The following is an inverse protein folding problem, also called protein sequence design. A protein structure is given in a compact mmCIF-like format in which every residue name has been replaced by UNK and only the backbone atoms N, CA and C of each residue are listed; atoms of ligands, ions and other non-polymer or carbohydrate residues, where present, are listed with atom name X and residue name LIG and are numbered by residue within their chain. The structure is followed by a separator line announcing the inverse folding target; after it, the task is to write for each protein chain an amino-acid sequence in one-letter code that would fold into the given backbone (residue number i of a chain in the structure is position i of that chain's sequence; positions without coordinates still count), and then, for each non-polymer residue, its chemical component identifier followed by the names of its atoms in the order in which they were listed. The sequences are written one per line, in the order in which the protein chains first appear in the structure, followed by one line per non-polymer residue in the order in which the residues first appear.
data_IF_178229349859
#
_entry.id   IF_178229349859
#
_cell.length_a   1.000
_cell.length_b   1.000
_cell.length_c   1.000
_cell.angle_alpha   90.00
_cell.angle_beta   90.00
_cell.angle_gamma   90.00
#
_symmetry.space_group_name_H-M   'P 1'
#
loop_
_entity.id
_entity.type
_entity.pdbx_description
1 polymer ?
#
# COMPACT_ATOMS: atom_id res chain seq x y z
N UNK A 1 68.95 42.59 30.39
CA UNK A 1 68.59 41.22 29.73
C UNK A 1 67.52 40.22 31.14
N UNK A 2 66.31 40.44 30.84
CA UNK A 2 65.68 39.69 32.04
C UNK A 2 64.58 38.31 30.88
N UNK A 3 65.51 37.14 31.64
CA UNK A 3 65.38 35.94 31.45
C UNK A 3 63.50 35.97 31.49
N UNK A 4 62.67 35.24 30.69
CA UNK A 4 61.19 35.22 31.47
C UNK A 4 61.20 33.69 31.49
N UNK A 5 61.45 33.02 32.96
CA UNK A 5 60.83 31.54 33.26
C UNK A 5 59.71 31.36 32.54
N UNK A 6 59.58 30.65 31.57
CA UNK A 6 58.13 29.94 30.87
C UNK A 6 57.95 28.96 32.07
N UNK A 7 56.90 28.98 32.55
CA UNK A 7 56.44 27.93 33.24
C UNK A 7 55.90 26.58 32.29
N UNK A 8 56.76 25.83 32.64
CA UNK A 8 56.45 24.32 32.27
C UNK A 8 55.39 23.88 32.46
N UNK A 9 54.50 23.20 31.30
CA UNK A 9 53.47 22.64 32.26
C UNK A 9 53.58 21.59 32.14
N UNK A 10 53.07 20.98 33.90
CA UNK A 10 53.32 19.84 34.84
C UNK A 10 52.45 18.60 34.06
N UNK A 11 53.12 17.86 33.26
CA UNK A 11 52.66 16.69 32.49
C UNK A 11 52.29 15.78 33.40
N UNK A 12 51.04 15.37 33.76
CA UNK A 12 50.29 14.05 34.53
C UNK A 12 50.24 12.87 33.96
N UNK A 13 50.83 12.03 34.46
CA UNK A 13 50.66 10.42 33.95
C UNK A 13 49.82 9.58 34.89
N UNK A 14 49.47 8.69 33.63
CA UNK A 14 48.47 7.65 34.34
C UNK A 14 48.48 6.33 33.79
N UNK A 15 47.97 5.24 34.68
CA UNK A 15 48.39 3.92 33.68
C UNK A 15 46.71 3.70 32.78
N UNK A 16 46.43 3.38 32.27
CA UNK A 16 45.57 3.08 30.83
C UNK A 16 44.92 1.88 31.66
N UNK A 17 43.69 1.60 32.14
CA UNK A 17 43.09 0.34 32.44
C UNK A 17 42.98 -0.52 31.35
N UNK A 18 42.58 0.14 30.24
CA UNK A 18 42.41 -0.43 29.32
C UNK A 18 43.50 -1.36 27.74
N UNK A 19 44.62 -0.31 27.85
CA UNK A 19 45.70 -0.83 27.32
C UNK A 19 46.78 -0.93 27.91
N UNK A 20 46.69 -0.87 29.16
CA UNK A 20 48.01 -1.31 29.94
C UNK A 20 49.18 0.32 29.72
N UNK A 21 49.19 1.33 29.01
CA UNK A 21 50.32 1.85 28.32
C UNK A 21 49.89 3.52 29.38
N UNK A 22 50.73 3.65 29.44
CA UNK A 22 51.05 5.31 30.12
C UNK A 22 50.46 6.47 29.34
N UNK A 23 49.53 7.25 29.91
CA UNK A 23 49.08 8.17 28.96
C UNK A 23 49.34 9.19 30.19
N UNK A 24 50.15 10.47 28.83
CA UNK A 24 50.53 11.64 29.08
C UNK A 24 49.03 12.68 29.19
N UNK A 25 49.19 13.57 29.89
CA UNK A 25 47.95 14.87 30.07
C UNK A 25 48.52 16.17 30.61
N UNK A 26 47.86 17.40 29.83
CA UNK A 26 48.00 18.18 30.19
C UNK A 26 47.42 19.10 31.25
N UNK A 27 48.14 19.16 32.50
CA UNK A 27 47.24 19.44 33.92
C UNK A 27 46.12 21.18 32.91
N UNK A 28 44.96 20.84 33.38
CA UNK A 28 44.13 21.80 33.11
C UNK A 28 44.20 22.40 34.80
N UNK A 29 44.50 23.78 34.61
CA UNK A 29 44.63 24.55 35.65
C UNK A 29 43.80 24.78 36.99
N UNK A 30 43.10 23.95 36.99
CA UNK A 30 41.60 23.89 38.09
C UNK A 30 41.64 22.31 38.42
N UNK A 31 41.70 22.20 39.75
CA UNK A 31 41.94 20.83 40.29
C UNK A 31 39.86 20.09 40.23
N UNK A 32 39.66 19.95 39.13
CA UNK A 32 37.97 19.71 38.78
C UNK A 32 38.23 18.70 37.55
N UNK A 33 39.11 18.27 37.32
CA UNK A 33 39.10 17.06 36.14
C UNK A 33 40.14 16.01 36.03
N UNK A 34 40.76 15.70 37.41
CA UNK A 34 41.10 14.36 37.73
C UNK A 34 39.69 13.02 37.97
N UNK A 35 38.99 13.64 38.02
CA UNK A 35 37.79 12.42 37.61
C UNK A 35 36.92 12.42 36.61
N UNK A 36 36.50 11.44 36.66
CA UNK A 36 35.64 10.61 34.99
C UNK A 36 34.58 11.29 35.13
N UNK A 37 34.16 11.81 34.01
CA UNK A 37 32.72 12.10 34.06
C UNK A 37 31.55 10.99 34.59
N UNK A 38 30.93 11.72 35.74
CA UNK A 38 29.83 10.90 36.19
C UNK A 38 30.46 9.88 37.28
N UNK A 39 31.98 9.39 37.60
CA UNK A 39 32.23 8.74 38.42
C UNK A 39 32.96 9.16 39.38
N UNK A 40 32.70 8.82 40.67
CA UNK A 40 33.95 9.10 41.95
C UNK A 40 34.56 8.51 42.26
N UNK A 41 35.32 8.19 41.28
CA UNK A 41 36.74 8.33 40.99
C UNK A 41 37.80 8.64 40.05
N UNK A 42 38.87 8.61 40.44
CA UNK A 42 40.41 9.30 39.03
C UNK A 42 40.09 9.02 37.98
N UNK A 43 40.39 9.41 36.95
CA UNK A 43 40.39 8.89 35.44
C UNK A 43 41.72 7.86 34.77
N UNK A 44 41.15 6.88 35.00
CA UNK A 44 41.84 5.37 34.61
C UNK A 44 41.82 4.95 33.53
N UNK A 45 41.09 5.58 32.34
CA UNK A 45 41.25 5.24 31.41
C UNK A 45 40.92 6.87 30.24
N UNK A 46 41.86 6.24 28.70
CA UNK A 46 42.06 7.17 27.89
C UNK A 46 41.00 7.73 26.72
N UNK A 47 40.98 8.32 26.78
CA UNK A 47 39.69 9.42 25.89
C UNK A 47 39.77 8.46 24.84
N UNK A 48 40.59 7.82 24.00
CA UNK A 48 40.90 7.26 22.59
C UNK A 48 40.14 5.83 22.96
N UNK A 49 40.72 4.79 24.34
CA UNK A 49 39.79 3.90 24.65
C UNK A 49 38.41 3.94 25.02
N UNK A 50 38.06 4.90 25.40
CA UNK A 50 36.88 5.24 25.90
C UNK A 50 35.87 4.95 24.66
N UNK A 51 36.11 6.04 23.56
CA UNK A 51 35.91 6.33 22.15
C UNK A 51 35.85 5.02 21.41
N UNK A 52 36.52 4.37 21.22
CA UNK A 52 36.43 2.98 20.99
C UNK A 52 35.46 1.84 21.21
N UNK A 53 35.44 2.32 22.73
CA UNK A 53 34.65 1.60 23.50
C UNK A 53 32.94 1.98 23.45
N UNK A 54 32.65 2.91 23.15
CA UNK A 54 31.27 3.58 22.88
C UNK A 54 31.16 3.46 21.43
N UNK A 55 32.23 3.58 20.52
CA UNK A 55 32.31 3.42 18.84
C UNK A 55 31.36 1.84 18.65
N UNK A 56 32.23 0.88 19.39
CA UNK A 56 32.06 -0.21 19.20
C UNK A 56 30.25 -0.94 19.90
N UNK A 57 30.37 -0.29 21.28
CA UNK A 57 28.89 -0.62 21.68
C UNK A 57 28.10 -0.28 21.05
N UNK A 58 27.78 1.03 20.82
CA UNK A 58 26.88 2.05 19.74
C UNK A 58 26.74 0.96 18.37
N UNK A 59 27.79 0.89 17.76
CA UNK A 59 27.35 -0.03 16.26
C UNK A 59 26.59 -1.38 16.56
N UNK A 60 27.07 -2.37 17.72
CA UNK A 60 26.69 -3.25 18.40
C UNK A 60 25.43 -3.56 18.36
N UNK A 61 25.10 -2.00 18.95
CA UNK A 61 23.91 -2.17 20.00
C UNK A 61 23.75 -2.49 21.42
N UNK A 62 24.90 -3.43 21.84
CA UNK A 62 24.87 -3.77 23.00
C UNK A 62 24.67 -1.98 23.99
N UNK A 63 23.94 -0.55 24.26
CA UNK A 63 23.84 0.14 24.85
C UNK A 63 24.45 -0.44 26.35
N UNK A 64 24.20 -1.48 26.68
CA UNK A 64 24.40 -2.16 28.34
C UNK A 64 25.85 -2.06 28.54
N UNK A 65 26.84 -2.21 27.65
CA UNK A 65 27.89 -2.06 27.47
C UNK A 65 28.79 -0.87 28.44
N UNK A 66 27.88 0.64 27.55
CA UNK A 66 28.35 1.77 27.78
C UNK A 66 28.52 2.33 29.28
N UNK A 67 29.36 1.66 30.00
CA UNK A 67 29.71 1.98 31.68
C UNK A 67 31.35 1.94 31.63
N UNK A 68 31.47 2.52 33.01
CA UNK A 68 33.18 2.83 33.62
C UNK A 68 33.72 0.97 33.40
N UNK A 69 34.81 1.26 32.20
CA UNK A 69 35.57 0.15 32.50
C UNK A 69 36.40 -0.19 33.63
N UNK A 70 36.33 0.41 34.90
CA UNK A 70 36.69 0.26 35.77
C UNK A 70 35.92 -0.81 36.47
N UNK A 71 36.63 -2.19 37.37
CA UNK A 71 35.57 -3.26 37.43
C UNK A 71 34.62 -2.58 39.19
N UNK A 72 35.25 -1.53 40.19
CA UNK A 72 34.88 -1.45 41.09
C UNK A 72 34.08 -0.39 40.62
N UNK A 73 33.52 0.00 39.89
CA UNK A 73 32.83 1.51 39.10
C UNK A 73 31.58 1.08 38.62
N UNK A 74 31.99 0.24 37.15
CA UNK A 74 30.60 0.32 36.22
C UNK A 74 29.20 0.91 36.18
N UNK A 75 29.52 2.27 36.53
CA UNK A 75 28.57 3.48 36.48
C UNK A 75 28.63 3.56 34.93
N UNK A 76 26.88 3.43 34.79
CA UNK A 76 26.63 3.75 32.62
C UNK A 76 27.35 5.05 32.58
N UNK A 77 27.50 5.08 31.42
CA UNK A 77 28.53 6.70 31.00
C UNK A 77 26.75 7.51 30.95
N UNK A 78 27.39 8.64 31.26
CA UNK A 78 26.69 9.82 30.83
C UNK A 78 26.18 10.46 29.49
N UNK A 79 25.42 10.56 28.82
CA UNK A 79 25.07 11.61 27.72
C UNK A 79 25.93 12.27 27.40
N UNK A 80 26.44 13.04 28.36
CA UNK A 80 27.27 14.26 27.85
C UNK A 80 28.64 13.57 27.80
N UNK A 81 29.21 12.64 28.28
CA UNK A 81 30.86 11.93 28.27
C UNK A 81 30.32 11.82 26.74
N UNK A 82 28.96 10.36 26.68
CA UNK A 82 29.32 10.10 25.21
C UNK A 82 29.68 11.36 24.31
N UNK A 83 28.64 11.87 24.05
CA UNK A 83 28.43 13.05 23.35
C UNK A 83 30.03 13.59 23.22
N UNK A 84 30.46 13.99 24.20
CA UNK A 84 31.95 14.64 24.26
C UNK A 84 33.14 13.43 23.24
N UNK A 85 33.00 12.20 23.76
CA UNK A 85 33.84 11.10 23.23
C UNK A 85 33.49 10.73 21.40
N UNK A 86 32.26 10.72 21.07
CA UNK A 86 31.71 10.30 19.99
C UNK A 86 31.39 10.86 18.82
N UNK A 87 31.75 11.01 17.75
CA UNK A 87 31.12 11.77 16.24
C UNK A 87 29.92 11.86 16.84
N UNK A 88 29.16 12.97 15.85
CA UNK A 88 27.47 13.97 15.98
C UNK A 88 26.99 12.19 14.78
N UNK A 89 27.39 11.48 13.81
CA UNK A 89 26.88 10.35 13.35
C UNK A 89 27.00 9.01 14.39
N UNK A 90 27.84 8.50 14.98
CA UNK A 90 27.55 8.06 16.42
C UNK A 90 26.89 8.52 17.72
N UNK A 91 26.43 9.58 17.58
CA UNK A 91 26.14 9.73 18.56
C UNK A 91 24.39 9.99 18.33
N UNK A 92 24.20 10.23 16.82
CA UNK A 92 22.99 10.18 16.23
C UNK A 92 22.27 8.59 16.26
N UNK A 93 22.85 8.19 15.82
CA UNK A 93 22.65 6.79 15.82
C UNK A 93 22.76 6.11 17.51
N UNK A 94 23.42 6.56 18.62
CA UNK A 94 23.48 6.32 19.89
C UNK A 94 21.98 6.64 20.62
N UNK A 95 21.54 7.83 20.08
CA UNK A 95 20.40 8.47 20.67
C UNK A 95 19.01 7.59 19.95
N UNK A 96 19.08 6.87 18.57
CA UNK A 96 18.70 6.50 17.82
C UNK A 96 18.46 4.91 18.22
N UNK A 97 19.25 4.41 19.20
CA UNK A 97 19.12 3.13 19.29
C UNK A 97 18.21 3.25 20.63
N UNK A 98 18.96 4.09 21.40
CA UNK A 98 18.41 4.78 22.78
C UNK A 98 16.76 4.72 22.62
N UNK A 99 16.40 5.48 21.99
CA UNK A 99 15.03 5.23 21.23
C UNK A 99 13.84 3.64 20.92
N UNK A 100 15.05 3.17 20.55
CA UNK A 100 14.37 1.99 20.31
C UNK A 100 14.59 0.69 21.13
N UNK A 101 15.66 1.37 22.05
CA UNK A 101 15.38 0.03 23.98
C UNK A 101 13.85 0.86 24.98
N UNK A 102 13.70 2.19 24.68
CA UNK A 102 12.49 2.78 25.21
C UNK A 102 11.03 1.70 24.60
N UNK A 103 11.24 1.78 23.50
CA UNK A 103 10.04 0.98 22.62
C UNK A 103 10.27 -0.70 22.82
N UNK A 104 11.12 -1.47 22.82
CA UNK A 104 11.67 -2.83 22.85
C UNK A 104 10.54 -3.01 24.24
N UNK A 105 10.37 -2.36 25.26
CA UNK A 105 9.41 -2.22 26.58
C UNK A 105 8.08 -2.49 25.98
N UNK A 106 7.44 -2.00 24.50
CA UNK A 106 6.46 -2.50 24.21
C UNK A 106 6.41 -4.17 23.50
N UNK A 107 5.30 -4.63 24.04
CA UNK A 107 5.37 -6.12 23.82
C UNK A 107 4.92 -6.60 22.25
N UNK A 108 4.21 -5.19 21.42
CA UNK A 108 4.54 -5.73 20.47
C UNK A 108 5.17 -4.60 19.31
N UNK A 109 6.86 -4.12 19.93
CA UNK A 109 7.77 -3.89 19.33
C UNK A 109 8.81 -5.61 18.71
N UNK A 110 9.12 -4.82 17.30
CA UNK A 110 9.88 -6.04 16.85
C UNK A 110 11.07 -5.17 15.91
N UNK A 111 12.16 -5.80 16.40
CA UNK A 111 13.19 -6.13 15.39
C UNK A 111 13.52 -6.35 14.18
N UNK A 112 14.08 -6.28 13.36
CA UNK A 112 14.27 -6.70 11.84
C UNK A 112 15.83 -6.49 11.89
N UNK A 113 16.21 -7.45 10.94
CA UNK A 113 17.65 -7.83 10.85
C UNK A 113 18.22 -6.61 10.45
N UNK A 114 17.58 -5.89 9.48
CA UNK A 114 18.15 -4.40 8.78
C UNK A 114 18.16 -4.00 9.66
N UNK A 115 17.91 -3.63 11.01
CA UNK A 115 18.40 -2.52 12.23
C UNK A 115 16.90 -1.65 12.10
N UNK A 116 16.11 -1.95 11.19
CA UNK A 116 14.29 -1.11 11.52
C UNK A 116 13.81 -2.15 12.54
N UNK A 117 13.13 -0.82 13.50
CA UNK A 117 12.69 -1.66 14.00
C UNK A 117 10.95 -1.00 14.26
N UNK A 118 9.73 -1.74 14.59
CA UNK A 118 8.65 -1.08 14.20
C UNK A 118 7.67 -2.08 15.43
N UNK A 119 6.50 -1.41 15.67
CA UNK A 119 5.09 -1.37 16.62
C UNK A 119 4.28 -2.72 15.51
N UNK A 120 3.74 -3.42 15.71
CA UNK A 120 3.02 -4.40 15.45
C UNK A 120 1.87 -4.61 15.98
N UNK A 121 0.90 -3.43 15.14
CA UNK A 121 -0.57 -3.44 16.02
C UNK A 121 -1.32 -4.40 16.32
N UNK A 122 -1.48 -5.50 15.24
CA UNK A 122 -2.47 -6.93 15.31
C UNK A 122 -2.02 -7.30 16.39
N UNK A 123 -0.94 -7.96 17.05
CA UNK A 123 -0.28 -8.39 17.68
C UNK A 123 -0.12 -10.14 17.10
N UNK A 124 -0.16 -11.02 18.23
CA UNK A 124 -0.19 -12.05 18.33
C UNK A 124 -1.24 -12.90 16.95
N UNK A 125 -2.63 -12.85 17.35
CA UNK A 125 -3.56 -12.64 16.12
C UNK A 125 -3.27 -13.22 14.79
N UNK A 126 -2.57 -11.74 14.65
CA UNK A 126 -2.26 -11.83 13.41
C UNK A 126 -0.46 -11.37 13.01
N UNK A 127 0.18 -13.17 13.11
CA UNK A 127 1.57 -13.13 12.96
C UNK A 127 2.74 -12.85 12.35
N UNK A 128 2.00 -12.46 10.41
CA UNK A 128 2.29 -12.64 9.70
C UNK A 128 2.77 -10.69 9.76
N UNK A 129 4.09 -10.33 9.92
CA UNK A 129 4.12 -8.63 9.85
C UNK A 129 5.44 -8.63 8.37
N UNK A 130 5.76 -7.74 8.05
CA UNK A 130 6.25 -7.26 6.90
C UNK A 130 7.54 -6.33 7.56
N UNK A 131 8.83 -5.82 7.64
CA UNK A 131 9.72 -4.78 7.41
C UNK A 131 9.08 -3.59 6.90
N UNK A 132 8.79 -2.44 7.61
CA UNK A 132 8.52 -1.30 6.59
C UNK A 132 9.66 -0.55 5.39
N UNK A 133 11.09 -0.86 6.65
CA UNK A 133 12.45 -0.83 5.33
C UNK A 133 12.22 -2.04 4.33
N UNK A 134 12.79 -2.95 4.81
CA UNK A 134 13.09 -3.75 3.63
C UNK A 134 12.36 -4.75 3.15
N UNK A 135 10.79 -4.77 3.54
CA UNK A 135 9.90 -5.59 3.13
C UNK A 135 10.14 -7.36 3.16
N UNK A 136 11.22 -7.75 3.94
CA UNK A 136 11.23 -8.88 4.41
C UNK A 136 10.08 -9.24 5.62
N UNK A 137 9.73 -10.40 5.43
CA UNK A 137 8.35 -10.95 5.98
C UNK A 137 9.15 -12.02 7.50
N UNK A 138 8.17 -11.83 8.71
CA UNK A 138 8.70 -12.20 10.02
C UNK A 138 7.09 -12.39 10.34
N UNK A 139 7.61 -13.95 11.29
CA UNK A 139 6.58 -14.24 12.06
C UNK A 139 6.54 -13.38 13.91
N UNK A 140 5.81 -12.89 14.48
CA UNK A 140 5.42 -11.87 15.20
C UNK A 140 5.57 -13.05 16.73
N UNK A 141 5.09 -14.48 16.48
CA UNK A 141 4.87 -15.17 17.39
C UNK A 141 6.55 -15.58 17.65
N UNK A 142 7.21 -16.08 16.65
CA UNK A 142 8.75 -16.67 16.70
C UNK A 142 9.49 -15.04 17.06
N UNK A 143 10.13 -15.19 18.01
CA UNK A 143 11.22 -13.85 18.32
C UNK A 143 12.23 -14.18 18.16
N UNK A 144 13.32 -13.76 17.26
CA UNK A 144 14.39 -13.84 16.74
C UNK A 144 15.66 -14.07 17.64
N UNK A 145 15.07 -14.57 18.67
CA UNK A 145 16.13 -14.74 19.90
C UNK A 145 16.35 -16.29 20.40
N UNK A 146 15.95 -16.98 19.64
CA UNK A 146 15.83 -18.41 19.54
C UNK A 146 16.75 -18.90 19.00
N UNK A 147 18.15 -19.60 19.34
CA UNK A 147 19.12 -20.27 18.19
C UNK A 147 18.81 -20.91 17.68
N UNK A 148 17.59 -21.82 17.57
CA UNK A 148 17.14 -22.77 16.81
C UNK A 148 16.16 -22.24 15.67
N UNK A 149 15.99 -20.61 15.43
CA UNK A 149 15.64 -20.55 14.26
C UNK A 149 16.42 -19.96 13.26
N UNK A 150 17.05 -21.14 12.12
CA UNK A 150 18.25 -20.56 11.07
C UNK A 150 17.59 -19.62 10.28
N UNK A 151 18.10 -18.74 9.72
CA UNK A 151 18.05 -17.15 9.39
C UNK A 151 19.40 -17.02 8.55
N UNK A 152 19.99 -18.29 7.44
CA UNK A 152 20.46 -17.94 6.81
C UNK A 152 19.97 -16.89 5.34
N UNK A 153 21.08 -15.89 5.30
CA UNK A 153 21.31 -15.15 4.11
C UNK A 153 21.22 -15.58 2.82
N UNK A 154 19.78 -15.22 2.09
CA UNK A 154 20.36 -15.20 0.52
C UNK A 154 20.98 -16.47 -0.25
N UNK A 155 20.10 -17.17 -0.70
CA UNK A 155 20.05 -17.55 -2.29
C UNK A 155 18.79 -18.08 -2.62
N UNK A 156 18.37 -17.58 -3.96
CA UNK A 156 17.14 -18.29 -4.71
C UNK A 156 15.54 -18.06 -4.20
N UNK A 157 14.89 -17.26 -5.16
CA UNK A 157 13.38 -17.04 -5.34
C UNK A 157 12.67 -18.25 -5.12
N UNK A 158 12.12 -18.84 -3.80
CA UNK A 158 11.01 -19.95 -3.50
C UNK A 158 11.68 -20.56 -2.54
N UNK A 159 11.19 -20.56 -1.23
CA UNK A 159 11.42 -21.21 -0.12
C UNK A 159 10.09 -20.89 0.64
N UNK A 160 9.86 -21.74 0.91
CA UNK A 160 8.86 -22.13 1.41
C UNK A 160 8.58 -21.25 3.40
N UNK A 161 7.41 -20.76 4.04
CA UNK A 161 7.33 -20.21 5.05
C UNK A 161 8.46 -20.98 6.57
N UNK A 162 9.11 -20.70 7.15
CA UNK A 162 10.06 -20.97 8.01
C UNK A 162 9.40 -20.98 9.39
N UNK A 163 8.41 -21.37 9.65
CA UNK A 163 7.64 -21.55 10.68
C UNK A 163 5.96 -22.12 10.17
N UNK A 164 5.48 -22.93 11.37
CA UNK A 164 4.25 -23.67 11.33
C UNK A 164 2.62 -22.46 11.09
N UNK A 165 3.34 -21.22 12.12
CA UNK A 165 2.39 -20.00 12.38
C UNK A 165 1.97 -19.38 10.42
N UNK A 166 2.98 -19.09 9.92
CA UNK A 166 3.63 -18.66 8.35
C UNK A 166 2.42 -19.45 7.38
N UNK A 167 3.07 -20.78 8.22
CA UNK A 167 3.28 -22.41 7.26
C UNK A 167 1.52 -22.44 7.14
N UNK A 168 0.57 -21.89 8.15
CA UNK A 168 -1.15 -21.97 8.45
C UNK A 168 -1.82 -20.96 7.59
N UNK A 169 -0.98 -19.83 7.51
CA UNK A 169 -1.96 -18.41 6.95
C UNK A 169 -1.03 -18.81 5.38
N UNK A 170 -0.57 -18.75 4.77
CA UNK A 170 -0.08 -19.22 3.18
C UNK A 170 -1.24 -20.57 3.25
N UNK A 171 -1.11 -21.38 3.71
CA UNK A 171 -2.24 -22.37 3.28
C UNK A 171 -3.98 -21.93 2.92
N UNK A 172 -4.09 -21.40 4.44
CA UNK A 172 -5.32 -20.46 4.06
C UNK A 172 -5.60 -19.52 3.28
N UNK A 173 -4.07 -18.82 2.99
CA UNK A 173 -4.43 -17.92 1.66
C UNK A 173 -4.21 -18.78 -0.16
N UNK A 174 -3.74 -19.40 0.23
CA UNK A 174 -3.88 -20.26 -1.43
C UNK A 174 -4.90 -20.97 -1.06
N UNK A 175 -5.71 -21.70 -0.82
CA UNK A 175 -6.98 -21.70 -0.53
C UNK A 175 -8.15 -21.01 -0.69
N UNK A 176 -8.19 -19.95 -0.69
CA UNK A 176 -9.29 -18.65 -0.73
C UNK A 176 -8.60 -18.75 -2.10
N UNK A 177 -7.91 -18.48 -2.66
CA UNK A 177 -7.22 -17.96 -3.98
C UNK A 177 -8.06 -19.16 -5.03
N UNK A 178 -7.91 -20.20 -4.41
CA UNK A 178 -8.22 -21.30 -5.08
C UNK A 178 -9.98 -21.64 -5.22
N UNK A 179 -10.50 -21.10 -3.90
CA UNK A 179 -11.69 -21.00 -4.17
C UNK A 179 -12.26 -19.28 -5.08
N UNK A 180 -11.60 -18.79 -5.02
CA UNK A 180 -12.10 -17.66 -5.68
C UNK A 180 -12.10 -17.75 -7.04
N UNK A 181 -10.74 -18.60 -7.58
CA UNK A 181 -10.57 -18.66 -8.97
C UNK A 181 -12.22 -19.92 -9.21
N UNK A 182 -12.51 -20.59 -9.05
CA UNK A 182 -13.30 -22.04 -8.66
C UNK A 182 -14.55 -20.70 -9.26
N UNK A 183 -14.98 -19.61 -7.96
CA UNK A 183 -16.25 -19.04 -8.56
C UNK A 183 -16.24 -18.51 -9.70
N UNK A 184 -15.26 -17.23 -9.88
CA UNK A 184 -14.58 -16.69 -11.29
C UNK A 184 -15.08 -17.74 -12.31
N UNK A 185 -15.05 -18.97 -12.51
CA UNK A 185 -15.26 -19.52 -13.82
C UNK A 185 -16.37 -20.47 -13.62
N UNK A 186 -17.08 -20.36 -12.20
CA UNK A 186 -18.94 -21.05 -12.50
C UNK A 186 -19.28 -20.10 -13.04
N UNK A 187 -18.95 -18.78 -12.57
CA UNK A 187 -19.43 -17.38 -12.84
C UNK A 187 -19.98 -16.82 -14.25
N UNK A 188 -18.52 -17.34 -15.20
CA UNK A 188 -18.23 -17.41 -16.66
C UNK A 188 -19.31 -18.24 -17.40
N UNK A 189 -19.13 -19.90 -16.50
CA UNK A 189 -19.85 -20.76 -17.19
C UNK A 189 -21.45 -20.42 -17.25
N UNK A 190 -21.52 -19.79 -15.98
CA UNK A 190 -23.11 -19.23 -16.07
C UNK A 190 -24.00 -18.50 -17.22
N UNK A 191 -22.38 -17.31 -17.25
CA UNK A 191 -22.61 -16.29 -17.93
C UNK A 191 -22.86 -17.29 -19.51
N UNK A 192 -22.13 -17.84 -20.28
CA UNK A 192 -22.03 -19.00 -21.28
C UNK A 192 -23.33 -19.39 -21.88
N UNK A 193 -23.90 -20.14 -20.94
CA UNK A 193 -25.18 -21.27 -20.69
C UNK A 193 -25.95 -20.30 -21.05
N UNK A 194 -26.19 -19.08 -20.70
CA UNK A 194 -27.47 -18.03 -20.38
C UNK A 194 -27.18 -17.64 -21.77
N UNK A 195 -25.85 -17.03 -22.72
CA UNK A 195 -25.78 -17.00 -23.94
C UNK A 195 -26.25 -17.86 -24.94
N UNK A 196 -25.97 -19.11 -24.88
CA UNK A 196 -26.27 -20.04 -25.26
C UNK A 196 -27.68 -20.42 -25.95
N UNK A 197 -28.60 -20.43 -24.72
CA UNK A 197 -29.59 -20.49 -24.54
C UNK A 197 -30.40 -19.10 -25.06
N UNK A 198 -30.19 -17.99 -25.02
CA UNK A 198 -30.22 -16.56 -26.00
C UNK A 198 -30.06 -16.90 -27.35
N UNK A 199 -29.18 -17.81 -28.12
CA UNK A 199 -28.76 -18.00 -29.33
C UNK A 199 -29.49 -18.89 -29.56
N UNK A 200 -30.20 -20.18 -29.16
CA UNK A 200 -30.80 -21.17 -29.58
C UNK A 200 -32.22 -20.46 -29.52
N UNK A 201 -32.88 -19.67 -28.87
CA UNK A 201 -34.00 -19.14 -29.10
C UNK A 201 -34.03 -18.05 -30.17
N UNK A 202 -33.05 -17.71 -30.50
CA UNK A 202 -33.14 -16.82 -32.03
C UNK A 202 -32.89 -17.92 -33.07
N UNK A 203 -32.27 -19.03 -32.91
CA UNK A 203 -32.24 -20.11 -34.08
C UNK A 203 -33.53 -20.80 -33.95
N UNK A 204 -34.35 -21.04 -33.14
CA UNK A 204 -35.82 -21.67 -33.05
C UNK A 204 -36.74 -20.53 -33.78
N UNK A 205 -36.64 -19.22 -33.36
CA UNK A 205 -37.68 -18.29 -33.74
C UNK A 205 -37.67 -18.08 -35.14
N UNK A 206 -36.06 -18.56 -35.97
CA UNK A 206 -36.02 -18.12 -37.29
C UNK A 206 -36.35 -19.02 -38.00
N UNK A 207 -36.22 -20.23 -37.82
CA UNK A 207 -36.58 -21.41 -38.07
C UNK A 207 -38.47 -21.74 -38.54
N UNK A 208 -39.23 -20.81 -37.64
CA UNK A 208 -40.61 -20.74 -37.76
C UNK A 208 -41.15 -19.81 -38.47
N UNK A 209 -40.24 -18.91 -38.94
CA UNK A 209 -40.82 -17.78 -40.44
C UNK A 209 -42.44 -17.36 -40.12
N UNK A 210 -42.86 -17.32 -38.80
CA UNK A 210 -44.14 -16.55 -38.41
C UNK A 210 -43.89 -15.65 -37.19
N UNK A 211 -44.42 -14.18 -36.90
CA UNK A 211 -44.70 -13.44 -36.03
C UNK A 211 -43.56 -13.40 -34.48
N UNK A 212 -42.82 -14.62 -34.35
CA UNK A 212 -42.38 -15.41 -33.11
C UNK A 212 -40.67 -14.69 -33.63
N UNK A 213 -40.24 -14.24 -34.87
CA UNK A 213 -39.21 -13.14 -34.91
C UNK A 213 -39.44 -11.68 -34.70
N UNK A 214 -40.14 -10.90 -34.37
CA UNK A 214 -40.48 -9.55 -34.15
C UNK A 214 -40.98 -9.66 -32.61
N UNK A 215 -41.10 -10.85 -31.79
CA UNK A 215 -41.04 -11.07 -30.13
C UNK A 215 -40.23 -11.27 -29.92
N UNK A 216 -39.24 -11.92 -30.60
CA UNK A 216 -37.76 -11.99 -29.67
C UNK A 216 -36.85 -10.91 -30.11
N UNK A 217 -37.26 -10.12 -31.49
CA UNK A 217 -36.65 -8.46 -31.01
C UNK A 217 -37.03 -7.72 -30.24
N UNK A 218 -38.30 -7.89 -30.43
CA UNK A 218 -38.78 -7.05 -28.71
C UNK A 218 -38.44 -7.48 -27.25
N UNK A 219 -37.74 -8.86 -27.41
CA UNK A 219 -37.48 -9.53 -26.20
C UNK A 219 -35.74 -8.99 -26.03
N UNK A 220 -34.88 -8.90 -26.69
CA UNK A 220 -33.44 -8.55 -26.84
C UNK A 220 -33.04 -7.37 -27.36
N UNK A 221 -33.92 -6.35 -28.04
CA UNK A 221 -33.60 -5.33 -28.68
C UNK A 221 -34.43 -3.94 -28.23
N UNK A 222 -33.24 -2.91 -27.94
CA UNK A 222 -34.12 -0.98 -27.47
C UNK A 222 -34.10 -0.85 -29.33
N UNK A 223 -35.18 0.21 -29.16
CA UNK A 223 -34.89 0.67 -30.15
C UNK A 223 -34.47 2.28 -30.00
N UNK A 224 -34.01 3.09 -31.22
CA UNK A 224 -33.50 4.20 -31.25
C UNK A 224 -34.35 5.29 -30.66
N UNK A 225 -34.01 6.18 -29.80
CA UNK A 225 -34.34 7.65 -29.20
C UNK A 225 -34.52 8.47 -29.68
N UNK A 226 -34.11 8.01 -31.02
CA UNK A 226 -34.01 9.46 -32.04
C UNK A 226 -35.36 9.91 -33.10
N UNK A 227 -35.61 10.79 -33.10
CA UNK A 227 -36.98 10.97 -34.32
C UNK A 227 -36.70 10.75 -35.49
N UNK A 228 -37.19 9.89 -36.19
CA UNK A 228 -37.19 9.35 -37.38
C UNK A 228 -36.21 8.26 -37.68
N UNK A 229 -35.92 7.64 -36.46
CA UNK A 229 -35.24 6.54 -36.59
C UNK A 229 -35.81 5.37 -35.94
N UNK A 230 -35.60 5.26 -34.83
CA UNK A 230 -36.58 4.14 -34.10
C UNK A 230 -36.14 2.84 -34.57
N UNK A 231 -34.85 2.15 -35.42
CA UNK A 231 -34.36 1.11 -35.90
C UNK A 231 -34.12 0.25 -34.49
N UNK A 232 -34.84 -1.32 -34.28
CA UNK A 232 -33.83 -1.84 -33.18
C UNK A 232 -32.65 -2.35 -33.06
N UNK A 233 -32.05 -2.17 -32.08
CA UNK A 233 -30.34 -2.55 -31.80
C UNK A 233 -30.34 -3.57 -31.24
N UNK A 234 -29.29 -4.20 -31.44
CA UNK A 234 -28.94 -5.93 -30.45
C UNK A 234 -27.85 -5.72 -29.67
N UNK A 235 -27.84 -5.81 -28.55
CA UNK A 235 -26.74 -5.70 -27.20
C UNK A 235 -25.89 -6.76 -27.76
N UNK A 236 -24.79 -6.97 -28.53
CA UNK A 236 -23.82 -8.24 -28.35
C UNK A 236 -23.28 -8.34 -27.14
N UNK A 237 -23.19 -9.31 -26.35
CA UNK A 237 -22.84 -9.67 -25.57
C UNK A 237 -22.84 -8.14 -24.04
N UNK A 238 -22.47 -8.97 -22.78
CA UNK A 238 -22.72 -8.16 -21.63
C UNK A 238 -21.08 -7.40 -22.21
N UNK A 239 -21.34 -5.52 -21.94
CA UNK A 239 -20.79 -4.83 -21.89
C UNK A 239 -20.84 -3.23 -21.74
N UNK A 240 -20.61 -2.12 -21.96
CA UNK A 240 -20.63 -1.11 -21.77
C UNK A 240 -22.26 -0.24 -22.35
N UNK A 241 -22.67 0.42 -21.12
CA UNK A 241 -24.16 0.93 -21.55
C UNK A 241 -24.29 2.22 -22.33
N UNK A 242 -22.81 2.87 -22.87
CA UNK A 242 -22.72 3.71 -24.46
C UNK A 242 -23.41 2.78 -25.20
N UNK A 243 -24.16 3.31 -25.82
CA UNK A 243 -24.37 2.33 -27.33
C UNK A 243 -24.43 3.95 -28.55
N UNK A 244 -23.88 3.18 -29.22
CA UNK A 244 -24.15 4.13 -30.71
C UNK A 244 -24.87 4.07 -32.16
N UNK A 245 -26.06 4.13 -32.31
CA UNK A 245 -26.98 3.75 -33.40
C UNK A 245 -26.35 3.73 -35.21
N UNK A 246 -26.22 2.59 -35.22
CA UNK A 246 -24.77 2.28 -36.73
C UNK A 246 -25.72 3.27 -37.79
N UNK A 247 -27.25 3.26 -37.56
CA UNK A 247 -27.83 4.48 -38.73
C UNK A 247 -28.32 5.43 -38.83
N UNK A 248 -27.92 5.87 -37.10
CA UNK A 248 -28.28 7.66 -37.21
C UNK A 248 -27.20 8.04 -36.25
N UNK A 249 -25.90 7.58 -35.79
CA UNK A 249 -24.62 7.80 -35.45
C UNK A 249 -25.43 8.77 -33.81
N UNK A 250 -26.39 8.18 -33.69
CA UNK A 250 -26.87 8.80 -32.43
C UNK A 250 -26.33 8.29 -31.58
N UNK A 251 -25.49 8.66 -30.03
CA UNK A 251 -25.13 8.51 -28.93
C UNK A 251 -25.96 8.26 -27.82
N UNK A 252 -26.15 7.17 -27.09
CA UNK A 252 -27.22 7.77 -25.77
C UNK A 252 -26.97 6.18 -24.97
N UNK A 253 -27.15 6.43 -24.01
CA UNK A 253 -27.68 5.66 -22.49
C UNK A 253 -28.38 4.65 -22.76
N UNK A 254 -27.75 2.80 -22.61
CA UNK A 254 -28.70 1.78 -23.36
C UNK A 254 -29.88 1.55 -22.06
N UNK A 255 -29.22 2.31 -21.09
CA UNK A 255 -30.26 1.73 -19.94
C UNK A 255 -31.38 2.82 -19.73
N UNK A 256 -30.88 4.20 -19.75
CA UNK A 256 -32.42 5.31 -19.56
C UNK A 256 -32.61 5.96 -20.20
N UNK A 257 -32.05 5.59 -22.33
CA UNK A 257 -32.71 5.98 -23.55
C UNK A 257 -31.95 7.34 -23.71
N UNK A 258 -30.97 8.30 -22.84
CA UNK A 258 -31.18 9.66 -22.80
C UNK A 258 -29.98 9.64 -23.76
N UNK A 259 -30.22 10.46 -24.80
CA UNK A 259 -29.06 10.83 -26.26
C UNK A 259 -27.65 11.93 -25.66
N UNK A 260 -26.55 11.34 -25.91
CA UNK A 260 -25.51 12.17 -26.07
C UNK A 260 -25.44 13.45 -26.70
N UNK A 261 -25.35 14.56 -26.45
CA UNK A 261 -25.17 16.33 -27.19
C UNK A 261 -24.10 15.49 -28.74
N UNK A 262 -24.86 15.65 -29.85
CA UNK A 262 -24.18 15.75 -31.20
C UNK A 262 -23.67 17.05 -31.22
N UNK A 263 -22.48 17.34 -31.14
CA UNK A 263 -21.73 18.32 -31.63
C UNK A 263 -21.95 18.34 -33.15
N UNK A 264 -22.14 19.65 -33.54
CA UNK A 264 -22.54 20.17 -34.85
C UNK A 264 -21.38 19.32 -35.26
N UNK A 265 -21.76 18.76 -36.78
CA UNK A 265 -20.84 17.97 -37.79
C UNK A 265 -20.03 19.47 -38.45
N UNK A 266 -18.53 18.98 -37.67
CA UNK A 266 -17.43 19.65 -38.48
C UNK A 266 -16.65 20.63 -37.75
N UNK A 267 -16.62 20.96 -36.21
CA UNK A 267 -15.91 21.51 -35.37
C UNK A 267 -15.12 20.50 -34.42
N UNK A 268 -13.54 20.50 -34.51
CA UNK A 268 -13.51 19.83 -33.86
C UNK A 268 -12.56 19.70 -32.16
N UNK A 269 -13.81 19.74 -31.32
CA UNK A 269 -14.17 19.63 -30.15
C UNK A 269 -14.55 18.14 -29.23
N UNK A 270 -14.04 16.82 -30.46
CA UNK A 270 -14.26 16.11 -29.54
C UNK A 270 -13.13 15.75 -28.64
N UNK A 271 -13.56 16.24 -27.20
CA UNK A 271 -12.85 15.39 -25.79
C UNK A 271 -13.17 15.80 -24.80
N UNK A 272 -14.63 16.45 -24.38
CA UNK A 272 -15.14 16.55 -23.43
C UNK A 272 -16.51 16.98 -23.10
N UNK A 273 -17.06 15.74 -23.54
CA UNK A 273 -18.62 15.59 -23.00
C UNK A 273 -19.04 14.59 -21.95
N UNK A 274 -19.56 15.39 -21.03
CA UNK A 274 -19.71 14.64 -19.89
C UNK A 274 -21.11 13.65 -20.35
N UNK A 275 -20.97 12.25 -19.95
CA UNK A 275 -22.25 11.84 -20.32
C UNK A 275 -23.53 11.87 -19.67
N UNK A 276 -25.07 12.12 -19.80
CA UNK A 276 -26.29 12.87 -19.65
C UNK A 276 -27.19 11.58 -19.64
N UNK A 277 -27.54 11.20 -18.47
CA UNK A 277 -28.16 10.33 -17.79
C UNK A 277 -30.01 10.95 -17.29
N UNK A 278 -30.91 10.08 -17.43
CA UNK A 278 -31.75 10.41 -16.74
C UNK A 278 -31.40 10.26 -15.14
N UNK A 279 -32.00 11.29 -14.19
CA UNK A 279 -32.32 11.28 -12.42
C UNK A 279 -32.37 9.83 -12.04
N UNK A 280 -33.26 9.35 -12.66
CA UNK A 280 -32.93 7.88 -12.27
C UNK A 280 -33.04 6.55 -13.09
N UNK A 281 -31.62 6.68 -13.79
CA UNK A 281 -30.59 5.63 -14.46
C UNK A 281 -30.09 5.57 -13.24
N UNK A 282 -29.62 3.82 -13.29
CA UNK A 282 -29.03 3.40 -12.11
C UNK A 282 -27.84 3.50 -12.28
N UNK A 283 -26.77 3.51 -13.36
CA UNK A 283 -25.80 3.86 -14.04
C UNK A 283 -25.23 5.41 -13.31
N UNK A 284 -26.30 6.43 -13.71
CA UNK A 284 -26.14 7.62 -13.15
C UNK A 284 -25.24 7.91 -11.55
N UNK A 285 -25.68 6.79 -10.97
CA UNK A 285 -25.30 6.69 -9.40
C UNK A 285 -23.99 6.37 -9.43
N UNK A 286 -23.89 4.72 -10.05
CA UNK A 286 -22.44 4.58 -10.00
C UNK A 286 -21.13 5.26 -10.51
N UNK A 287 -21.39 6.51 -11.37
CA UNK A 287 -20.24 7.53 -11.78
C UNK A 287 -20.58 8.51 -11.79
N UNK A 288 -19.69 9.12 -10.48
CA UNK A 288 -19.56 10.92 -9.82
C UNK A 288 -19.95 12.01 -10.96
N UNK A 289 -19.40 11.70 -12.52
CA UNK A 289 -18.91 12.07 -13.50
C UNK A 289 -19.98 12.83 -14.83
N UNK A 290 -21.12 12.05 -14.39
CA UNK A 290 -22.19 12.18 -15.44
C UNK A 290 -23.47 13.41 -15.00
N UNK A 291 -23.85 13.75 -16.07
CA UNK A 291 -24.91 14.95 -15.62
C UNK A 291 -26.44 14.33 -15.60
N UNK A 292 -27.15 14.99 -14.97
CA UNK A 292 -28.81 14.37 -14.92
C UNK A 292 -29.45 15.17 -15.27
N UNK A 293 -30.79 15.19 -16.16
CA UNK A 293 -31.74 15.48 -16.44
C UNK A 293 -32.89 14.83 -15.65
N UNK A 294 -34.69 15.39 -16.31
CA UNK A 294 -35.45 14.63 -16.27
C UNK A 294 -36.27 14.65 -17.65
N UNK A 295 -37.50 13.48 -17.30
CA UNK A 295 -38.33 13.63 -18.44
C UNK A 295 -38.47 15.27 -19.05
N UNK A 296 -39.20 15.35 -18.92
CA UNK A 296 -39.54 16.70 -18.22
C UNK A 296 -38.94 17.84 -19.17
N UNK A 297 -37.83 17.66 -18.21
CA UNK A 297 -36.63 18.90 -19.28
C UNK A 297 -35.96 18.06 -20.82
N UNK A 298 -36.58 16.84 -21.25
CA UNK A 298 -36.54 16.49 -22.62
C UNK A 298 -37.90 16.26 -23.21
N UNK A 299 -38.75 16.44 -22.36
CA UNK A 299 -40.30 16.59 -23.68
C UNK A 299 -40.34 18.04 -24.08
N UNK A 300 -40.81 18.10 -25.58
CA UNK A 300 -40.36 19.27 -26.60
C UNK A 300 -39.03 19.19 -27.08
N UNK A 301 -37.73 18.66 -26.82
CA UNK A 301 -37.08 18.59 -27.86
C UNK A 301 -37.49 18.07 -28.80
N UNK A 302 -37.28 18.20 -30.22
CA UNK A 302 -37.54 17.96 -31.61
C UNK A 302 -36.61 16.81 -31.96
N UNK A 303 -35.98 16.32 -31.12
CA UNK A 303 -34.79 15.14 -31.26
C UNK A 303 -35.43 13.93 -31.14
N UNK A 304 -36.55 13.90 -30.21
CA UNK A 304 -36.67 12.44 -29.55
C UNK A 304 -37.69 11.83 -30.32
N UNK A 305 -37.97 10.18 -30.23
CA UNK A 305 -39.16 9.87 -30.86
C UNK A 305 -40.05 9.55 -29.53
N UNK A 306 -41.79 9.74 -30.13
CA UNK A 306 -42.74 9.50 -29.18
C UNK A 306 -42.59 8.05 -28.46
N UNK A 307 -42.84 7.92 -27.20
CA UNK A 307 -42.42 6.92 -26.34
C UNK A 307 -40.80 6.44 -26.73
N UNK A 308 -40.05 7.10 -26.98
CA UNK A 308 -38.38 6.78 -26.92
C UNK A 308 -37.62 6.12 -25.43
N UNK A 309 -38.31 6.10 -24.50
CA UNK A 309 -38.29 5.56 -23.20
C UNK A 309 -38.78 4.16 -22.88
N UNK A 310 -39.59 3.60 -24.05
CA UNK A 310 -40.30 2.47 -23.67
C UNK A 310 -40.13 1.14 -24.97
N UNK A 311 -39.49 0.22 -24.46
CA UNK A 311 -39.25 -0.35 -25.40
C UNK A 311 -40.50 -2.27 -25.10
N UNK A 312 -41.39 -1.81 -25.02
CA UNK A 312 -42.66 -3.33 -25.28
C UNK A 312 -41.87 -4.41 -25.53
N UNK A 313 -42.09 -5.31 -24.69
CA UNK A 313 -41.24 -6.61 -24.77
C UNK A 313 -40.22 -6.90 -24.64
N UNK A 314 -39.30 -6.02 -24.16
CA UNK A 314 -37.82 -6.00 -23.47
C UNK A 314 -37.83 -6.54 -22.24
N UNK A 315 -37.02 -7.70 -22.34
CA UNK A 315 -36.93 -8.22 -20.85
C UNK A 315 -35.77 -8.12 -20.15
N UNK A 316 -36.19 -6.59 -19.35
CA UNK A 316 -35.14 -5.53 -18.13
C UNK A 316 -33.85 -6.53 -17.31
N UNK A 317 -34.24 -8.59 -17.47
CA UNK A 317 -33.29 -9.09 -16.82
C UNK A 317 -31.75 -9.11 -18.00
N UNK A 318 -32.14 -8.47 -19.05
CA UNK A 318 -30.80 -8.56 -19.44
C UNK A 318 -29.77 -7.10 -19.70
N UNK A 319 -30.55 -6.13 -18.40
CA UNK A 319 -29.71 -5.36 -17.90
C UNK A 319 -28.68 -5.15 -16.67
N UNK A 320 -28.94 -6.49 -16.14
CA UNK A 320 -28.60 -6.66 -14.41
C UNK A 320 -27.10 -6.43 -14.66
N UNK A 321 -26.12 -6.62 -16.06
CA UNK A 321 -24.68 -6.48 -15.83
C UNK A 321 -23.98 -5.55 -17.20
N UNK A 322 -25.00 -4.71 -17.13
CA UNK A 322 -24.49 -2.83 -17.36
C UNK A 322 -23.49 -2.25 -16.71
N UNK A 323 -22.07 -2.06 -17.37
CA UNK A 323 -21.20 -1.11 -16.52
C UNK A 323 -20.77 -0.06 -17.74
N UNK A 324 -20.01 1.13 -16.97
CA UNK A 324 -19.54 2.32 -18.21
C UNK A 324 -17.92 1.96 -18.14
N UNK A 325 -17.31 1.65 -19.76
CA UNK A 325 -16.02 1.65 -19.45
C UNK A 325 -15.55 2.98 -19.66
N UNK A 326 -14.03 3.23 -18.84
CA UNK A 326 -13.34 4.06 -18.09
C UNK A 326 -12.67 4.77 -19.43
N UNK A 327 -12.86 5.88 -20.63
CA UNK A 327 -12.56 6.64 -21.38
C UNK A 327 -13.40 7.22 -22.50
N UNK A 328 -15.01 6.39 -22.37
CA UNK A 328 -15.54 6.99 -23.16
C UNK A 328 -15.86 8.26 -23.09
N UNK A 329 -15.33 9.61 -21.87
CA UNK A 329 -16.14 10.57 -21.51
C UNK A 329 -15.17 12.02 -21.86
#
# INVERSE_FOLDING_TARGET
MQGALRDRPVLMDYECVIHADTVQFDSPSSSRHTLMDGCNHERNACDKCLETMCNTAIKSGRLSELACPDTECRKPFTRELIRRLVSKDHLRLYDKKLAFVAMAKNERFRWCRCGHGQIHDAGNPSPEWRCISCKVRYCFICRTEDEDVIVSPTTGAGEAPRCDHLRKLDRERDIKIVLEGRNRDEHLAEERRRAINVADRIIYAKRENTEGTKVIIALISKKCPRLGCRVPLERIGGGCAHMTCVHCQTEFCWSCKVMWKVGAFGTAAASTVSPLHLTTCSLAQQYHSSKTTTKADLAGKDSYAVGWDEDAGYDKANDRDLWFAVGHV
#
